data_IF_132573885111
#
_entry.id   IF_132573885111
#
_cell.length_a   1.000
_cell.length_b   1.000
_cell.length_c   1.000
_cell.angle_alpha   90.00
_cell.angle_beta   90.00
_cell.angle_gamma   90.00
#
_symmetry.space_group_name_H-M   'P 1'
#
loop_
_entity.id
_entity.type
_entity.pdbx_description
1 polymer ?
#
# COMPACT_ATOMS: atom_id res chain seq x y z
N UNK A 21 -10.16 -25.44 -39.42
CA UNK A 21 -10.53 -24.00 -39.39
C UNK A 21 -9.28 -23.12 -39.45
N UNK A 22 -9.47 -21.80 -39.54
CA UNK A 22 -8.34 -20.87 -39.56
C UNK A 22 -8.66 -19.58 -38.79
N UNK A 23 -9.56 -18.75 -39.33
CA UNK A 23 -9.85 -17.52 -38.58
C UNK A 23 -10.45 -17.87 -37.23
N UNK A 24 -11.42 -18.78 -37.23
CA UNK A 24 -12.10 -19.23 -36.01
C UNK A 24 -11.08 -19.90 -35.09
N UNK A 25 -9.85 -19.98 -35.59
CA UNK A 25 -8.76 -20.57 -34.85
C UNK A 25 -7.97 -19.38 -34.28
N UNK A 26 -7.66 -18.42 -35.14
CA UNK A 26 -6.94 -17.22 -34.71
C UNK A 26 -7.79 -16.56 -33.63
N UNK A 27 -9.10 -16.81 -33.73
CA UNK A 27 -10.04 -16.29 -32.77
C UNK A 27 -9.75 -16.98 -31.46
N UNK A 28 -9.67 -18.30 -31.50
CA UNK A 28 -9.41 -19.08 -30.30
C UNK A 28 -8.07 -18.70 -29.70
N UNK A 29 -7.13 -18.27 -30.53
CA UNK A 29 -5.84 -17.88 -29.99
C UNK A 29 -6.07 -16.75 -28.99
N UNK A 30 -6.47 -15.58 -29.49
CA UNK A 30 -6.75 -14.40 -28.67
C UNK A 30 -7.59 -14.73 -27.46
N UNK A 31 -8.73 -15.35 -27.67
CA UNK A 31 -9.58 -15.70 -26.53
C UNK A 31 -8.73 -16.31 -25.43
N UNK A 32 -7.73 -17.09 -25.84
CA UNK A 32 -6.86 -17.78 -24.89
C UNK A 32 -5.80 -16.86 -24.30
N UNK A 33 -5.09 -16.12 -25.15
CA UNK A 33 -4.05 -15.21 -24.68
C UNK A 33 -4.59 -14.26 -23.61
N UNK A 34 -5.78 -13.73 -23.85
CA UNK A 34 -6.46 -12.84 -22.94
C UNK A 34 -6.54 -13.52 -21.55
N UNK A 35 -7.24 -14.64 -21.46
CA UNK A 35 -7.36 -15.37 -20.19
C UNK A 35 -5.99 -15.66 -19.57
N UNK A 36 -4.94 -15.44 -20.35
CA UNK A 36 -3.59 -15.64 -19.86
C UNK A 36 -3.16 -14.32 -19.21
N UNK A 37 -3.43 -13.23 -19.93
CA UNK A 37 -3.11 -11.87 -19.46
C UNK A 37 -3.67 -11.69 -18.07
N UNK A 38 -4.94 -12.03 -17.92
CA UNK A 38 -5.62 -11.90 -16.65
C UNK A 38 -4.87 -12.62 -15.55
N UNK A 39 -4.62 -13.91 -15.76
CA UNK A 39 -3.96 -14.72 -14.76
C UNK A 39 -2.60 -14.17 -14.39
N UNK A 40 -1.83 -13.77 -15.40
CA UNK A 40 -0.49 -13.20 -15.18
C UNK A 40 -0.63 -12.02 -14.22
N UNK A 41 -1.20 -10.94 -14.75
CA UNK A 41 -1.47 -9.71 -14.00
C UNK A 41 -2.04 -9.94 -12.62
N UNK A 42 -3.01 -10.82 -12.52
CA UNK A 42 -3.61 -11.09 -11.24
C UNK A 42 -2.52 -11.52 -10.25
N UNK A 43 -1.44 -12.11 -10.78
CA UNK A 43 -0.36 -12.54 -9.91
C UNK A 43 0.60 -11.38 -9.73
N UNK A 44 1.06 -10.80 -10.82
CA UNK A 44 1.97 -9.67 -10.69
C UNK A 44 1.47 -8.75 -9.54
N UNK A 45 0.17 -8.41 -9.55
CA UNK A 45 -0.42 -7.56 -8.51
C UNK A 45 -0.12 -8.12 -7.14
N UNK A 46 -0.19 -9.44 -7.00
CA UNK A 46 0.07 -10.07 -5.71
C UNK A 46 1.52 -9.95 -5.33
N UNK A 47 2.40 -9.88 -6.33
CA UNK A 47 3.81 -9.75 -6.04
C UNK A 47 4.02 -8.33 -5.56
N UNK A 48 3.44 -7.37 -6.30
CA UNK A 48 3.54 -5.96 -5.92
C UNK A 48 3.14 -5.76 -4.45
N UNK A 49 1.99 -6.32 -4.08
CA UNK A 49 1.50 -6.21 -2.73
C UNK A 49 2.38 -6.89 -1.70
N UNK A 50 2.82 -8.12 -1.97
CA UNK A 50 3.66 -8.84 -1.03
C UNK A 50 4.94 -8.06 -0.86
N UNK A 51 5.43 -7.52 -1.96
CA UNK A 51 6.63 -6.71 -1.93
C UNK A 51 6.43 -5.58 -0.89
N UNK A 52 5.35 -4.79 -1.06
CA UNK A 52 5.08 -3.69 -0.14
C UNK A 52 4.94 -4.24 1.26
N UNK A 53 4.15 -5.29 1.41
CA UNK A 53 3.98 -5.91 2.72
C UNK A 53 5.36 -5.97 3.42
N UNK A 54 6.34 -6.63 2.78
CA UNK A 54 7.67 -6.76 3.37
C UNK A 54 8.34 -5.44 3.69
N UNK A 55 8.50 -4.57 2.69
CA UNK A 55 9.13 -3.29 2.97
C UNK A 55 8.37 -2.55 4.08
N UNK A 56 7.20 -3.06 4.44
CA UNK A 56 6.38 -2.43 5.46
C UNK A 56 6.66 -2.91 6.84
N UNK A 57 6.79 -4.23 7.02
CA UNK A 57 7.04 -4.73 8.36
C UNK A 57 8.48 -4.39 8.65
N UNK A 58 9.30 -4.37 7.60
CA UNK A 58 10.72 -4.05 7.74
C UNK A 58 10.87 -2.69 8.40
N UNK A 59 10.35 -1.64 7.73
CA UNK A 59 10.41 -0.30 8.29
C UNK A 59 9.83 -0.36 9.69
N UNK A 60 8.64 -0.94 9.80
CA UNK A 60 7.98 -1.05 11.08
C UNK A 60 8.83 -1.64 12.20
N UNK A 61 9.64 -2.65 11.89
CA UNK A 61 10.48 -3.25 12.92
C UNK A 61 11.68 -2.35 13.21
N UNK A 62 12.16 -1.65 12.19
CA UNK A 62 13.27 -0.74 12.40
C UNK A 62 12.71 0.32 13.34
N UNK A 63 11.89 1.21 12.77
CA UNK A 63 11.30 2.29 13.54
C UNK A 63 11.04 1.88 14.97
N UNK A 64 10.39 0.74 15.13
CA UNK A 64 10.07 0.25 16.46
C UNK A 64 11.32 0.09 17.32
N UNK A 65 12.24 -0.79 16.90
CA UNK A 65 13.48 -1.05 17.65
C UNK A 65 14.10 0.24 18.14
N UNK A 66 14.16 1.22 17.25
CA UNK A 66 14.71 2.51 17.59
C UNK A 66 13.90 3.06 18.73
N UNK A 67 12.60 3.26 18.50
CA UNK A 67 11.73 3.79 19.54
C UNK A 67 11.90 3.02 20.84
N UNK A 68 12.29 1.76 20.72
CA UNK A 68 12.49 0.95 21.91
C UNK A 68 13.88 1.26 22.45
N UNK A 69 14.84 1.40 21.53
CA UNK A 69 16.21 1.74 21.89
C UNK A 69 16.11 2.97 22.78
N UNK A 70 15.45 4.00 22.28
CA UNK A 70 15.24 5.23 23.01
C UNK A 70 14.80 4.86 24.41
N UNK A 71 13.70 4.14 24.52
CA UNK A 71 13.23 3.74 25.83
C UNK A 71 14.30 3.06 26.68
N UNK A 72 15.16 2.27 26.05
CA UNK A 72 16.21 1.58 26.79
C UNK A 72 17.22 2.54 27.39
N UNK A 73 17.67 3.51 26.60
CA UNK A 73 18.65 4.49 27.06
C UNK A 73 18.08 5.57 27.97
N UNK A 74 16.82 5.93 27.78
CA UNK A 74 16.21 6.95 28.62
C UNK A 74 16.04 6.34 29.99
N UNK A 75 16.40 5.07 30.12
CA UNK A 75 16.30 4.36 31.38
C UNK A 75 17.49 4.77 32.23
N UNK A 76 18.67 4.44 31.70
CA UNK A 76 19.94 4.74 32.35
C UNK A 76 20.06 6.21 32.73
N UNK A 77 19.67 7.10 31.82
CA UNK A 77 19.72 8.53 32.11
C UNK A 77 19.01 8.76 33.45
N UNK A 78 17.68 8.67 33.46
CA UNK A 78 16.95 8.88 34.70
C UNK A 78 17.44 7.95 35.78
N UNK A 79 18.08 6.87 35.38
CA UNK A 79 18.62 5.93 36.34
C UNK A 79 19.76 6.64 37.06
N UNK A 80 20.87 6.81 36.34
CA UNK A 80 22.09 7.43 36.86
C UNK A 80 21.91 8.85 37.39
N UNK A 81 20.88 9.56 36.92
CA UNK A 81 20.66 10.92 37.42
C UNK A 81 20.16 10.80 38.85
N UNK A 82 19.80 9.60 39.28
CA UNK A 82 19.32 9.41 40.64
C UNK A 82 19.89 8.18 41.34
N UNK A 83 20.45 7.25 40.57
CA UNK A 83 21.04 6.03 41.15
C UNK A 83 22.43 6.39 41.68
N UNK A 84 23.11 7.27 40.94
CA UNK A 84 24.44 7.75 41.29
C UNK A 84 24.28 9.01 42.13
N UNK A 85 23.13 9.67 41.94
CA UNK A 85 22.83 10.89 42.67
C UNK A 85 22.41 10.54 44.10
N UNK A 86 22.45 9.25 44.42
CA UNK A 86 22.12 8.78 45.76
C UNK A 86 23.42 8.90 46.56
N UNK A 87 24.53 8.68 45.88
CA UNK A 87 25.86 8.79 46.51
C UNK A 87 26.23 10.28 46.57
N UNK A 88 25.45 11.10 45.86
CA UNK A 88 25.65 12.55 45.80
C UNK A 88 24.71 13.26 46.76
N UNK B 21 -22.21 9.74 -41.65
CA UNK B 21 -21.72 8.34 -41.48
C UNK B 21 -22.45 7.67 -40.33
N UNK B 22 -21.98 6.48 -39.94
CA UNK B 22 -22.58 5.75 -38.83
C UNK B 22 -21.56 4.82 -38.17
N UNK B 23 -21.09 3.79 -38.89
CA UNK B 23 -20.12 2.93 -38.24
C UNK B 23 -18.92 3.77 -37.80
N UNK B 24 -18.42 4.58 -38.73
CA UNK B 24 -17.28 5.46 -38.45
C UNK B 24 -17.62 6.35 -37.27
N UNK B 25 -18.90 6.35 -36.89
CA UNK B 25 -19.35 7.14 -35.76
C UNK B 25 -19.35 6.26 -34.52
N UNK B 26 -19.93 5.06 -34.64
CA UNK B 26 -19.97 4.11 -33.53
C UNK B 26 -18.54 3.76 -33.14
N UNK B 27 -17.67 3.80 -34.12
CA UNK B 27 -16.26 3.51 -33.93
C UNK B 27 -15.76 4.62 -33.02
N UNK B 28 -15.93 5.85 -33.49
CA UNK B 28 -15.52 7.04 -32.77
C UNK B 28 -16.12 7.08 -31.36
N UNK B 29 -17.30 6.50 -31.19
CA UNK B 29 -17.92 6.50 -29.87
C UNK B 29 -16.96 5.81 -28.92
N UNK B 30 -16.70 4.53 -29.19
CA UNK B 30 -15.82 3.67 -28.40
C UNK B 30 -14.40 4.22 -28.25
N UNK B 31 -13.78 4.55 -29.36
CA UNK B 31 -12.43 5.11 -29.31
C UNK B 31 -12.37 6.17 -28.21
N UNK B 32 -13.42 6.99 -28.13
CA UNK B 32 -13.46 8.03 -27.13
C UNK B 32 -13.93 7.44 -25.81
N UNK B 33 -14.89 6.53 -25.89
CA UNK B 33 -15.42 5.87 -24.70
C UNK B 33 -14.30 5.23 -23.88
N UNK B 34 -13.43 4.51 -24.58
CA UNK B 34 -12.27 3.83 -24.02
C UNK B 34 -11.31 4.84 -23.36
N UNK B 35 -10.79 5.77 -24.17
CA UNK B 35 -9.87 6.80 -23.71
C UNK B 35 -10.50 7.54 -22.51
N UNK B 36 -11.76 7.24 -22.25
CA UNK B 36 -12.45 7.84 -21.14
C UNK B 36 -12.34 6.88 -19.96
N UNK B 37 -12.35 5.58 -20.27
CA UNK B 37 -12.26 4.55 -19.26
C UNK B 37 -10.93 4.65 -18.53
N UNK B 38 -9.87 4.94 -19.28
CA UNK B 38 -8.52 5.08 -18.71
C UNK B 38 -8.48 6.22 -17.71
N UNK B 39 -8.97 7.38 -18.13
CA UNK B 39 -9.02 8.58 -17.28
C UNK B 39 -9.62 8.24 -15.92
N UNK B 40 -10.81 7.67 -15.97
CA UNK B 40 -11.55 7.30 -14.76
C UNK B 40 -10.65 6.47 -13.86
N UNK B 41 -10.31 5.27 -14.35
CA UNK B 41 -9.45 4.30 -13.66
C UNK B 41 -8.18 4.92 -13.15
N UNK B 42 -7.46 5.63 -14.02
CA UNK B 42 -6.21 6.26 -13.63
C UNK B 42 -6.38 7.17 -12.40
N UNK B 43 -7.57 7.76 -12.23
CA UNK B 43 -7.81 8.59 -11.06
C UNK B 43 -8.30 7.71 -9.91
N UNK B 44 -9.27 6.85 -10.19
CA UNK B 44 -9.77 5.96 -9.16
C UNK B 44 -8.58 5.36 -8.35
N UNK B 45 -7.56 4.86 -9.07
CA UNK B 45 -6.38 4.29 -8.43
C UNK B 45 -5.76 5.28 -7.46
N UNK B 46 -5.69 6.54 -7.89
CA UNK B 46 -5.12 7.57 -7.03
C UNK B 46 -5.94 7.75 -5.77
N UNK B 47 -7.24 7.52 -5.86
CA UNK B 47 -8.07 7.67 -4.67
C UNK B 47 -7.76 6.51 -3.76
N UNK B 48 -7.64 5.32 -4.33
CA UNK B 48 -7.32 4.12 -3.56
C UNK B 48 -6.05 4.36 -2.74
N UNK B 49 -5.01 4.83 -3.43
CA UNK B 49 -3.73 5.13 -2.81
C UNK B 49 -3.80 6.22 -1.73
N UNK B 50 -4.42 7.36 -2.06
CA UNK B 50 -4.54 8.44 -1.09
C UNK B 50 -5.28 7.90 0.11
N UNK B 51 -6.29 7.10 -0.14
CA UNK B 51 -7.06 6.51 0.93
C UNK B 51 -6.09 5.75 1.85
N UNK B 52 -5.29 4.84 1.26
CA UNK B 52 -4.34 4.06 2.06
C UNK B 52 -3.42 5.01 2.78
N UNK B 53 -2.85 5.95 2.03
CA UNK B 53 -1.95 6.92 2.60
C UNK B 53 -2.53 7.40 3.95
N UNK B 54 -3.73 7.95 3.95
CA UNK B 54 -4.33 8.43 5.20
C UNK B 54 -4.45 7.36 6.30
N UNK B 55 -5.09 6.24 5.99
CA UNK B 55 -5.23 5.21 7.00
C UNK B 55 -3.85 4.77 7.51
N UNK B 56 -2.81 5.19 6.79
CA UNK B 56 -1.45 4.83 7.15
C UNK B 56 -0.81 5.77 8.13
N UNK B 57 -0.89 7.07 7.87
CA UNK B 57 -0.29 8.00 8.81
C UNK B 57 -1.11 7.98 10.07
N UNK B 58 -2.41 7.70 9.91
CA UNK B 58 -3.32 7.65 11.05
C UNK B 58 -2.85 6.60 12.03
N UNK B 59 -2.73 5.36 11.56
CA UNK B 59 -2.28 4.28 12.42
C UNK B 59 -0.93 4.70 13.03
N UNK B 60 -0.04 5.11 12.13
CA UNK B 60 1.30 5.55 12.51
C UNK B 60 1.33 6.57 13.62
N UNK B 61 0.42 7.54 13.61
CA UNK B 61 0.40 8.53 14.67
C UNK B 61 -0.17 7.93 15.94
N UNK B 62 -1.12 7.00 15.78
CA UNK B 62 -1.70 6.37 16.96
C UNK B 62 -0.59 5.57 17.59
N UNK B 63 -0.19 4.49 16.91
CA UNK B 63 0.85 3.62 17.42
C UNK B 63 1.93 4.44 18.10
N UNK B 64 2.42 5.46 17.41
CA UNK B 64 3.46 6.32 17.94
C UNK B 64 3.07 6.90 19.30
N UNK B 65 2.04 7.74 19.31
CA UNK B 65 1.59 8.39 20.56
C UNK B 65 1.62 7.42 21.72
N UNK B 66 1.11 6.22 21.47
CA UNK B 66 1.07 5.19 22.49
C UNK B 66 2.51 4.92 22.92
N UNK B 67 3.33 4.53 21.96
CA UNK B 67 4.73 4.25 22.25
C UNK B 67 5.39 5.36 23.03
N UNK B 68 4.96 6.60 22.82
CA UNK B 68 5.54 7.72 23.55
C UNK B 68 4.92 7.77 24.95
N UNK B 69 3.61 7.53 25.01
CA UNK B 69 2.87 7.50 26.26
C UNK B 69 3.59 6.56 27.22
N UNK B 70 3.97 5.40 26.71
CA UNK B 70 4.70 4.41 27.50
C UNK B 70 5.92 5.09 28.06
N UNK B 71 6.62 5.85 27.23
CA UNK B 71 7.82 6.55 27.69
C UNK B 71 7.52 7.58 28.80
N UNK B 72 6.44 8.32 28.66
CA UNK B 72 6.07 9.33 29.66
C UNK B 72 5.60 8.66 30.96
N UNK B 73 5.63 7.33 31.00
CA UNK B 73 5.20 6.61 32.19
C UNK B 73 6.28 5.68 32.72
N UNK B 74 7.17 5.23 31.84
CA UNK B 74 8.22 4.38 32.32
C UNK B 74 9.15 5.36 32.99
N UNK B 75 8.81 6.64 32.85
CA UNK B 75 9.59 7.71 33.46
C UNK B 75 9.16 7.81 34.91
N UNK B 76 7.90 8.20 35.11
CA UNK B 76 7.33 8.34 36.43
C UNK B 76 7.59 7.16 37.35
N UNK B 77 7.53 5.94 36.83
CA UNK B 77 7.81 4.76 37.65
C UNK B 77 9.23 4.90 38.18
N UNK B 78 10.22 4.82 37.30
CA UNK B 78 11.61 4.95 37.70
C UNK B 78 11.74 6.26 38.44
N UNK B 79 10.87 7.20 38.09
CA UNK B 79 10.87 8.50 38.72
C UNK B 79 10.52 8.32 40.19
N UNK B 80 9.21 8.31 40.47
CA UNK B 80 8.71 8.17 41.84
C UNK B 80 9.41 7.06 42.62
N UNK B 81 9.96 6.08 41.92
CA UNK B 81 10.67 5.00 42.57
C UNK B 81 11.86 5.54 43.37
N UNK B 82 12.75 6.27 42.68
CA UNK B 82 13.92 6.81 43.35
C UNK B 82 13.80 8.27 43.80
N UNK B 83 12.85 9.02 43.23
CA UNK B 83 12.66 10.42 43.61
C UNK B 83 12.12 10.42 45.04
N UNK B 84 11.35 9.39 45.35
CA UNK B 84 10.75 9.21 46.67
C UNK B 84 11.65 8.31 47.50
N UNK B 85 12.68 7.75 46.84
CA UNK B 85 13.62 6.87 47.52
C UNK B 85 14.64 7.68 48.29
N UNK B 86 14.34 8.97 48.42
CA UNK B 86 15.19 9.90 49.15
C UNK B 86 14.59 10.03 50.55
N UNK B 87 13.25 9.96 50.61
CA UNK B 87 12.55 10.04 51.89
C UNK B 87 12.49 8.63 52.47
N UNK B 88 12.94 7.66 51.69
CA UNK B 88 12.96 6.25 52.08
C UNK B 88 14.40 5.75 52.25
N UNK C 21 24.65 23.04 34.63
CA UNK C 21 23.84 21.80 34.72
C UNK C 21 24.55 20.63 34.05
N UNK C 22 24.15 19.41 34.39
CA UNK C 22 24.74 18.21 33.81
C UNK C 22 23.63 17.19 33.51
N UNK C 23 23.01 16.61 34.56
CA UNK C 23 21.96 15.63 34.28
C UNK C 23 20.79 16.28 33.54
N UNK C 24 20.20 17.31 34.15
CA UNK C 24 19.07 18.03 33.55
C UNK C 24 19.47 18.53 32.17
N UNK C 25 20.75 18.39 31.85
CA UNK C 25 21.24 18.80 30.57
C UNK C 25 21.15 17.55 29.69
N UNK C 26 21.58 16.42 30.27
CA UNK C 26 21.53 15.14 29.57
C UNK C 26 20.07 14.80 29.26
N UNK C 27 19.18 15.27 30.13
CA UNK C 27 17.75 15.07 29.99
C UNK C 27 17.30 15.75 28.71
N UNK C 28 17.65 17.03 28.59
CA UNK C 28 17.29 17.81 27.42
C UNK C 28 17.89 17.14 26.19
N UNK C 29 18.96 16.39 26.37
CA UNK C 29 19.55 15.74 25.21
C UNK C 29 18.51 14.81 24.59
N UNK C 30 18.02 13.87 25.40
CA UNK C 30 17.02 12.88 24.99
C UNK C 30 15.76 13.48 24.41
N UNK C 31 15.09 14.30 25.20
CA UNK C 31 13.87 14.94 24.73
C UNK C 31 14.06 15.50 23.32
N UNK C 32 15.28 15.86 22.98
CA UNK C 32 15.53 16.40 21.66
C UNK C 32 15.82 15.26 20.72
N UNK C 33 16.52 14.23 21.20
CA UNK C 33 16.82 13.05 20.39
C UNK C 33 15.49 12.49 19.87
N UNK C 34 14.64 12.14 20.82
CA UNK C 34 13.30 11.61 20.57
C UNK C 34 12.57 12.41 19.49
N UNK C 35 12.21 13.64 19.82
CA UNK C 35 11.50 14.53 18.92
C UNK C 35 12.19 14.60 17.56
N UNK C 36 13.42 14.09 17.50
CA UNK C 36 14.18 14.08 16.26
C UNK C 36 13.89 12.76 15.57
N UNK C 37 13.46 11.79 16.36
CA UNK C 37 13.14 10.48 15.86
C UNK C 37 11.84 10.55 15.11
N UNK C 38 10.79 10.99 15.81
CA UNK C 38 9.47 11.12 15.21
C UNK C 38 9.53 11.80 13.85
N UNK C 39 10.17 12.96 13.79
CA UNK C 39 10.26 13.71 12.55
C UNK C 39 11.00 12.91 11.49
N UNK C 40 12.06 12.22 11.89
CA UNK C 40 12.81 11.41 10.94
C UNK C 40 11.86 10.34 10.38
N UNK C 41 11.37 9.47 11.28
CA UNK C 41 10.45 8.40 10.92
C UNK C 41 9.29 8.87 10.05
N UNK C 42 8.60 9.92 10.47
CA UNK C 42 7.49 10.38 9.64
C UNK C 42 7.93 10.73 8.21
N UNK C 43 9.22 10.97 8.00
CA UNK C 43 9.64 11.27 6.63
C UNK C 43 9.78 9.92 5.97
N UNK C 44 10.49 9.03 6.64
CA UNK C 44 10.70 7.72 6.10
C UNK C 44 9.39 7.08 5.60
N UNK C 45 8.39 7.01 6.48
CA UNK C 45 7.10 6.43 6.10
C UNK C 45 6.61 7.03 4.81
N UNK C 46 6.78 8.33 4.66
CA UNK C 46 6.34 9.01 3.43
C UNK C 46 7.15 8.54 2.23
N UNK C 47 8.40 8.18 2.45
CA UNK C 47 9.21 7.70 1.34
C UNK C 47 8.71 6.33 0.96
N UNK C 48 8.46 5.51 1.99
CA UNK C 48 7.93 4.16 1.77
C UNK C 48 6.68 4.21 0.89
N UNK C 49 5.74 5.07 1.29
CA UNK C 49 4.49 5.24 0.56
C UNK C 49 4.68 5.77 -0.85
N UNK C 50 5.48 6.82 -1.02
CA UNK C 50 5.70 7.39 -2.35
C UNK C 50 6.33 6.31 -3.21
N UNK C 51 7.22 5.54 -2.61
CA UNK C 51 7.87 4.46 -3.31
C UNK C 51 6.77 3.53 -3.87
N UNK C 52 5.87 3.07 -2.98
CA UNK C 52 4.79 2.17 -3.41
C UNK C 52 3.97 2.86 -4.47
N UNK C 53 3.57 4.08 -4.18
CA UNK C 53 2.82 4.85 -5.14
C UNK C 53 3.41 4.64 -6.55
N UNK C 54 4.68 4.94 -6.74
CA UNK C 54 5.31 4.78 -8.06
C UNK C 54 5.24 3.36 -8.61
N UNK C 55 5.73 2.39 -7.85
CA UNK C 55 5.69 1.02 -8.34
C UNK C 55 4.25 0.61 -8.65
N UNK C 56 3.29 1.44 -8.20
CA UNK C 56 1.89 1.14 -8.41
C UNK C 56 1.35 1.67 -9.70
N UNK C 57 1.66 2.91 -10.05
CA UNK C 57 1.14 3.45 -11.28
C UNK C 57 1.90 2.78 -12.41
N UNK C 58 3.15 2.43 -12.12
CA UNK C 58 4.02 1.79 -13.11
C UNK C 58 3.38 0.49 -13.57
N UNK C 59 3.10 -0.42 -12.62
CA UNK C 59 2.47 -1.67 -12.97
C UNK C 59 1.21 -1.36 -13.75
N UNK C 60 0.38 -0.52 -13.11
CA UNK C 60 -0.88 -0.09 -13.69
C UNK C 60 -0.80 0.40 -15.13
N UNK C 61 0.24 1.14 -15.48
CA UNK C 61 0.37 1.61 -16.85
C UNK C 61 0.82 0.46 -17.75
N UNK C 62 1.62 -0.44 -17.20
CA UNK C 62 2.07 -1.58 -17.99
C UNK C 62 0.82 -2.39 -18.24
N UNK C 63 0.33 -3.05 -17.19
CA UNK C 63 -0.86 -3.89 -17.33
C UNK C 63 -1.84 -3.30 -18.33
N UNK C 64 -2.15 -2.02 -18.14
CA UNK C 64 -3.07 -1.31 -19.01
C UNK C 64 -2.66 -1.39 -20.48
N UNK C 65 -1.51 -0.81 -20.82
CA UNK C 65 -1.03 -0.81 -22.20
C UNK C 65 -1.22 -2.17 -22.84
N UNK C 66 -0.88 -3.21 -22.09
CA UNK C 66 -1.02 -4.56 -22.57
C UNK C 66 -2.49 -4.78 -22.88
N UNK C 67 -3.33 -4.67 -21.86
CA UNK C 67 -4.76 -4.84 -22.06
C UNK C 67 -5.28 -4.05 -23.23
N UNK C 68 -4.66 -2.92 -23.51
CA UNK C 68 -5.09 -2.11 -24.64
C UNK C 68 -4.52 -2.73 -25.91
N UNK C 69 -3.21 -2.93 -25.93
CA UNK C 69 -2.54 -3.55 -27.08
C UNK C 69 -3.40 -4.72 -27.54
N UNK C 70 -3.81 -5.55 -26.59
CA UNK C 70 -4.66 -6.70 -26.88
C UNK C 70 -5.79 -6.24 -27.75
N UNK C 71 -6.57 -5.29 -27.25
CA UNK C 71 -7.71 -4.73 -27.98
C UNK C 71 -7.34 -4.26 -29.40
N UNK C 72 -6.13 -3.72 -29.54
CA UNK C 72 -5.64 -3.24 -30.83
C UNK C 72 -5.38 -4.38 -31.81
N UNK C 73 -5.35 -5.60 -31.31
CA UNK C 73 -5.10 -6.76 -32.16
C UNK C 73 -6.31 -7.68 -32.31
N UNK C 74 -7.23 -7.61 -31.36
CA UNK C 74 -8.41 -8.42 -31.47
C UNK C 74 -9.25 -7.63 -32.48
N UNK C 75 -8.65 -6.57 -33.00
CA UNK C 75 -9.28 -5.71 -33.99
C UNK C 75 -8.96 -6.28 -35.36
N UNK C 76 -7.68 -6.22 -35.69
CA UNK C 76 -7.15 -6.71 -36.95
C UNK C 76 -7.58 -8.14 -37.24
N UNK C 77 -7.72 -8.96 -36.21
CA UNK C 77 -8.17 -10.33 -36.40
C UNK C 77 -9.59 -10.24 -36.94
N UNK C 78 -10.53 -9.74 -36.13
CA UNK C 78 -11.90 -9.61 -36.58
C UNK C 78 -11.91 -8.79 -37.86
N UNK C 79 -10.84 -8.04 -38.07
CA UNK C 79 -10.72 -7.24 -39.26
C UNK C 79 -10.54 -8.19 -40.44
N UNK C 80 -9.36 -8.81 -40.54
CA UNK C 80 -9.03 -9.76 -41.61
C UNK C 80 -10.15 -10.77 -41.86
N UNK C 81 -10.73 -11.27 -40.78
CA UNK C 81 -11.80 -12.27 -40.89
C UNK C 81 -12.98 -11.78 -41.72
N UNK C 82 -13.21 -10.47 -41.77
CA UNK C 82 -14.33 -9.97 -42.57
C UNK C 82 -14.00 -8.80 -43.50
N UNK C 83 -12.79 -8.27 -43.39
CA UNK C 83 -12.35 -7.16 -44.25
C UNK C 83 -11.90 -7.76 -45.57
N UNK C 84 -11.41 -8.99 -45.48
CA UNK C 84 -10.92 -9.75 -46.62
C UNK C 84 -11.99 -10.76 -46.98
N UNK C 85 -13.08 -10.74 -46.21
CA UNK C 85 -14.21 -11.63 -46.41
C UNK C 85 -15.09 -11.16 -47.56
N UNK C 86 -14.55 -10.23 -48.34
CA UNK C 86 -15.26 -9.69 -49.49
C UNK C 86 -14.76 -10.33 -50.78
N UNK C 87 -13.49 -10.73 -50.80
CA UNK C 87 -12.91 -11.39 -51.96
C UNK C 87 -13.07 -12.89 -51.73
N UNK C 88 -13.67 -13.24 -50.59
CA UNK C 88 -13.90 -14.64 -50.22
C UNK C 88 -15.40 -14.96 -50.19
N UNK D 21 7.24 -7.53 47.00
CA UNK D 21 7.97 -6.40 46.38
C UNK D 21 7.07 -5.17 46.19
N UNK D 22 7.54 -4.19 45.43
CA UNK D 22 6.77 -2.98 45.18
C UNK D 22 7.14 -2.38 43.82
N UNK D 23 8.24 -1.61 43.74
CA UNK D 23 8.55 -1.05 42.41
C UNK D 23 8.94 -2.14 41.43
N UNK D 24 9.73 -3.11 41.90
CA UNK D 24 10.20 -4.21 41.07
C UNK D 24 9.00 -4.90 40.42
N UNK D 25 7.82 -4.57 40.91
CA UNK D 25 6.58 -5.12 40.37
C UNK D 25 6.08 -4.15 39.28
N UNK D 26 5.97 -2.87 39.63
CA UNK D 26 5.53 -1.87 38.67
C UNK D 26 6.51 -1.83 37.51
N UNK D 27 7.72 -2.30 37.78
CA UNK D 27 8.73 -2.36 36.75
C UNK D 27 8.36 -3.52 35.86
N UNK D 28 8.09 -4.66 36.47
CA UNK D 28 7.74 -5.85 35.71
C UNK D 28 6.46 -5.59 34.93
N UNK D 29 5.58 -4.77 35.50
CA UNK D 29 4.32 -4.45 34.83
C UNK D 29 4.56 -3.76 33.48
N UNK D 30 5.38 -2.71 33.47
CA UNK D 30 5.68 -1.98 32.25
C UNK D 30 6.33 -2.87 31.21
N UNK D 31 7.37 -3.60 31.61
CA UNK D 31 8.03 -4.49 30.67
C UNK D 31 6.96 -5.40 30.08
N UNK D 32 6.01 -5.76 30.92
CA UNK D 32 4.91 -6.62 30.53
C UNK D 32 4.12 -5.84 29.47
N UNK D 33 3.53 -4.72 29.87
CA UNK D 33 2.75 -3.89 28.95
C UNK D 33 3.41 -3.63 27.60
N UNK D 34 4.66 -3.18 27.64
CA UNK D 34 5.43 -2.90 26.43
C UNK D 34 5.41 -4.11 25.46
N UNK D 35 5.90 -5.26 25.92
CA UNK D 35 5.92 -6.47 25.08
C UNK D 35 4.53 -6.76 24.57
N UNK D 36 3.54 -6.16 25.21
CA UNK D 36 2.16 -6.36 24.81
C UNK D 36 1.79 -5.32 23.74
N UNK D 37 2.33 -4.11 23.90
CA UNK D 37 2.06 -3.04 22.96
C UNK D 37 2.58 -3.41 21.58
N UNK D 38 3.77 -4.00 21.54
CA UNK D 38 4.37 -4.40 20.26
C UNK D 38 3.54 -5.48 19.61
N UNK D 39 3.18 -6.47 20.42
CA UNK D 39 2.38 -7.60 19.99
C UNK D 39 1.16 -7.07 19.24
N UNK D 40 0.42 -6.21 19.92
CA UNK D 40 -0.78 -5.60 19.39
C UNK D 40 -0.55 -4.92 18.04
N UNK D 41 0.22 -3.83 18.08
CA UNK D 41 0.56 -3.04 16.91
C UNK D 41 1.04 -3.87 15.73
N UNK D 42 1.88 -4.85 16.03
CA UNK D 42 2.40 -5.70 14.98
C UNK D 42 1.23 -6.34 14.23
N UNK D 43 0.15 -6.65 14.95
CA UNK D 43 -1.03 -7.25 14.34
C UNK D 43 -1.82 -6.18 13.60
N UNK D 44 -2.18 -5.10 14.31
CA UNK D 44 -2.93 -4.05 13.65
C UNK D 44 -2.33 -3.76 12.24
N UNK D 45 -1.01 -3.54 12.17
CA UNK D 45 -0.37 -3.27 10.89
C UNK D 45 -0.78 -4.31 9.87
N UNK D 46 -0.89 -5.56 10.30
CA UNK D 46 -1.28 -6.63 9.41
C UNK D 46 -2.71 -6.46 8.97
N UNK D 47 -3.54 -5.89 9.83
CA UNK D 47 -4.93 -5.69 9.46
C UNK D 47 -4.98 -4.58 8.44
N UNK D 48 -4.22 -3.52 8.70
CA UNK D 48 -4.15 -2.38 7.79
C UNK D 48 -3.78 -2.88 6.39
N UNK D 49 -2.74 -3.70 6.32
CA UNK D 49 -2.29 -4.24 5.05
C UNK D 49 -3.29 -5.16 4.34
N UNK D 50 -3.89 -6.09 5.09
CA UNK D 50 -4.87 -7.01 4.54
C UNK D 50 -6.02 -6.19 4.00
N UNK D 51 -6.41 -5.19 4.77
CA UNK D 51 -7.47 -4.29 4.35
C UNK D 51 -7.12 -3.72 2.96
N UNK D 52 -5.91 -3.14 2.82
CA UNK D 52 -5.51 -2.57 1.53
C UNK D 52 -5.53 -3.64 0.48
N UNK D 53 -4.93 -4.78 0.82
CA UNK D 53 -4.89 -5.89 -0.09
C UNK D 53 -6.27 -6.06 -0.74
N UNK D 54 -7.30 -6.24 0.08
CA UNK D 54 -8.67 -6.43 -0.44
C UNK D 54 -9.16 -5.27 -1.31
N UNK D 55 -9.14 -4.06 -0.79
CA UNK D 55 -9.58 -2.93 -1.58
C UNK D 55 -8.77 -2.85 -2.88
N UNK D 56 -7.69 -3.61 -2.94
CA UNK D 56 -6.82 -3.60 -4.11
C UNK D 56 -7.21 -4.58 -5.17
N UNK D 57 -7.53 -5.81 -4.79
CA UNK D 57 -7.90 -6.78 -5.80
C UNK D 57 -9.30 -6.39 -6.28
N UNK D 58 -10.07 -5.82 -5.35
CA UNK D 58 -11.43 -5.39 -5.65
C UNK D 58 -11.42 -4.39 -6.81
N UNK D 59 -10.70 -3.29 -6.63
CA UNK D 59 -10.62 -2.30 -7.69
C UNK D 59 -10.11 -3.01 -8.95
N UNK D 60 -9.03 -3.76 -8.78
CA UNK D 60 -8.43 -4.48 -9.88
C UNK D 60 -9.37 -5.38 -10.66
N UNK D 61 -10.31 -6.03 -9.98
CA UNK D 61 -11.26 -6.88 -10.67
C UNK D 61 -12.32 -6.02 -11.36
N UNK D 62 -12.68 -4.90 -10.73
CA UNK D 62 -13.65 -4.02 -11.35
C UNK D 62 -12.99 -3.52 -12.62
N UNK D 63 -12.01 -2.64 -12.44
CA UNK D 63 -11.31 -2.05 -13.59
C UNK D 63 -11.15 -3.06 -14.71
N UNK D 64 -10.69 -4.25 -14.35
CA UNK D 64 -10.49 -5.29 -15.34
C UNK D 64 -11.78 -5.60 -16.09
N UNK D 65 -12.80 -6.12 -15.38
CA UNK D 65 -14.09 -6.48 -16.00
C UNK D 65 -14.53 -5.43 -16.99
N UNK D 66 -14.42 -4.18 -16.59
CA UNK D 66 -14.79 -3.07 -17.44
C UNK D 66 -13.95 -3.16 -18.70
N UNK D 67 -12.63 -3.10 -18.52
CA UNK D 67 -11.73 -3.18 -19.66
C UNK D 67 -12.05 -4.36 -20.54
N UNK D 68 -12.61 -5.41 -19.95
CA UNK D 68 -12.97 -6.60 -20.71
C UNK D 68 -14.31 -6.39 -21.39
N UNK D 69 -15.29 -5.89 -20.63
CA UNK D 69 -16.61 -5.59 -21.17
C UNK D 69 -16.39 -4.76 -22.42
N UNK D 70 -15.52 -3.76 -22.32
CA UNK D 70 -15.21 -2.90 -23.44
C UNK D 70 -14.72 -3.74 -24.59
N UNK D 71 -14.02 -4.83 -24.30
CA UNK D 71 -13.55 -5.67 -25.39
C UNK D 71 -14.73 -6.33 -26.13
N UNK D 72 -15.76 -6.74 -25.38
CA UNK D 72 -16.94 -7.35 -25.97
C UNK D 72 -17.69 -6.34 -26.85
N UNK D 73 -17.70 -5.08 -26.41
CA UNK D 73 -18.38 -4.04 -27.17
C UNK D 73 -17.66 -3.77 -28.47
N UNK D 74 -16.38 -3.41 -28.37
CA UNK D 74 -15.62 -3.12 -29.56
C UNK D 74 -15.65 -4.31 -30.50
N UNK D 75 -16.18 -5.43 -30.02
CA UNK D 75 -16.29 -6.63 -30.84
C UNK D 75 -17.48 -6.49 -31.77
N UNK D 76 -18.67 -6.56 -31.17
CA UNK D 76 -19.93 -6.45 -31.89
C UNK D 76 -19.94 -5.28 -32.85
N UNK D 77 -19.31 -4.17 -32.47
CA UNK D 77 -19.24 -3.01 -33.36
C UNK D 77 -18.53 -3.48 -34.61
N UNK D 78 -17.21 -3.70 -34.52
CA UNK D 78 -16.44 -4.16 -35.66
C UNK D 78 -17.19 -5.30 -36.32
N UNK D 79 -17.98 -6.01 -35.50
CA UNK D 79 -18.77 -7.11 -35.99
C UNK D 79 -19.78 -6.58 -36.99
N UNK D 80 -20.88 -6.05 -36.46
CA UNK D 80 -21.97 -5.53 -37.28
C UNK D 80 -21.56 -4.54 -38.37
N UNK D 81 -20.46 -3.80 -38.17
CA UNK D 81 -20.03 -2.87 -39.20
C UNK D 81 -19.43 -3.67 -40.33
N UNK D 82 -19.65 -4.99 -40.29
CA UNK D 82 -19.13 -5.86 -41.35
C UNK D 82 -19.74 -7.26 -41.36
N UNK D 83 -20.45 -7.63 -40.30
CA UNK D 83 -21.08 -8.95 -40.23
C UNK D 83 -22.27 -9.04 -41.17
N UNK D 84 -23.12 -8.02 -41.16
CA UNK D 84 -24.28 -7.98 -42.04
C UNK D 84 -23.92 -7.09 -43.22
N UNK D 85 -22.63 -6.73 -43.27
CA UNK D 85 -22.07 -5.90 -44.33
C UNK D 85 -22.15 -6.66 -45.65
N UNK D 86 -22.60 -7.90 -45.57
CA UNK D 86 -22.76 -8.75 -46.74
C UNK D 86 -24.04 -8.33 -47.44
N UNK D 87 -25.00 -7.89 -46.63
CA UNK D 87 -26.28 -7.41 -47.13
C UNK D 87 -26.15 -5.91 -47.38
N UNK D 88 -24.94 -5.48 -47.74
CA UNK D 88 -24.64 -4.08 -48.01
C UNK D 88 -23.60 -3.96 -49.13
#
# INVERSE_FOLDING_TARGET
GSSHHHHHHSSGLVPRGSHMAEPALREQQLQQELLALKQKQQIQRQILIAEFQRQFEQLSRQHEAQLHEHIKQQQEMLAMKHQQELLEHQRKLERHRQEQELEKQHREQKLQ
GSSHHHHHHSSGLVPRGSHMAEPALREQQLQQELLALKQKQQIQRQILIAEFQRQFEQLSRQHEAQLHEHIKQQQEMLAMKHQQELLEHQRKLERHRQEQELEKQHREQKLQ
GSSHHHHHHSSGLVPRGSHMAEPALREQQLQQELLALKQKQQIQRQILIAEFQRQFEQLSRQHEAQLHEHIKQQQEMLAMKHQQELLEHQRKLERHRQEQELEKQHREQKLQ
GSSHHHHHHSSGLVPRGSHMAEPALREQQLQQELLALKQKQQIQRQILIAEFQRQFEQLSRQHEAQLHEHIKQQQEMLAMKHQQELLEHQRKLERHRQEQELEKQHREQKLQ
#
